data_IF_141254642707
#
_entry.id   IF_141254642707
#
_cell.length_a   1.000
_cell.length_b   1.000
_cell.length_c   1.000
_cell.angle_alpha   90.00
_cell.angle_beta   90.00
_cell.angle_gamma   90.00
#
_symmetry.space_group_name_H-M   'P 1'
#
loop_
_entity.id
_entity.type
_entity.pdbx_description
1 polymer ?
#
# COMPACT_ATOMS: atom_id res chain seq x y z
N UNK A 1 -20.66 15.93 -5.72
CA UNK A 1 -19.43 15.43 -5.33
C UNK A 1 -19.17 14.30 -6.73
N UNK A 2 -18.00 14.93 -7.51
CA UNK A 2 -17.28 14.42 -8.85
C UNK A 2 -16.09 13.98 -8.53
N UNK A 3 -15.75 12.68 -8.08
CA UNK A 3 -14.85 12.29 -8.19
C UNK A 3 -14.11 12.70 -9.58
N UNK A 4 -12.93 13.15 -9.39
CA UNK A 4 -11.69 13.35 -10.55
C UNK A 4 -10.92 11.89 -10.85
N UNK A 5 -10.90 11.05 -11.82
CA UNK A 5 -10.05 10.14 -12.24
C UNK A 5 -8.88 10.67 -12.42
N UNK A 6 -7.89 10.76 -11.94
CA UNK A 6 -6.14 10.69 -12.77
C UNK A 6 -6.41 9.21 -13.57
N UNK A 7 -5.07 9.92 -14.71
CA UNK A 7 -4.76 8.26 -16.15
C UNK A 7 -4.28 7.59 -15.13
N UNK A 8 -4.54 6.62 -15.93
CA UNK A 8 -3.76 5.31 -15.18
C UNK A 8 -2.17 4.99 -15.07
N UNK A 9 -1.15 5.31 -14.01
CA UNK A 9 -0.07 5.11 -14.09
C UNK A 9 0.37 3.83 -13.81
N UNK A 10 1.39 3.35 -14.52
CA UNK A 10 1.96 2.19 -14.81
C UNK A 10 3.19 2.09 -13.62
N UNK A 11 3.04 0.96 -13.04
CA UNK A 11 3.99 0.62 -12.26
C UNK A 11 4.82 -0.04 -12.70
N UNK A 12 5.83 0.13 -13.43
CA UNK A 12 6.86 -0.75 -14.58
C UNK A 12 8.42 -0.83 -13.53
N UNK A 13 8.54 -2.21 -14.31
CA UNK A 13 9.61 -2.69 -13.94
C UNK A 13 10.57 -2.38 -14.68
N UNK A 14 11.59 -1.97 -13.94
CA UNK A 14 12.87 -1.40 -14.83
C UNK A 14 13.94 -2.80 -15.07
N UNK A 15 13.92 -2.53 -15.96
CA UNK A 15 14.63 -3.88 -16.48
C UNK A 15 15.90 -3.39 -18.03
N UNK A 16 16.70 -2.73 -17.15
CA UNK A 16 18.16 -1.80 -17.56
C UNK A 16 19.16 -2.45 -17.15
N UNK A 17 20.18 -3.55 -18.19
CA UNK A 17 21.20 -3.73 -18.51
C UNK A 17 22.20 -4.36 -17.27
N UNK A 18 22.99 -5.25 -18.46
CA UNK A 18 23.33 -6.44 -17.57
C UNK A 18 24.95 -6.14 -17.43
N UNK A 19 25.48 -6.71 -16.05
CA UNK A 19 26.81 -7.04 -15.83
C UNK A 19 26.85 -8.14 -14.55
N UNK A 20 28.16 -9.01 -14.11
CA UNK A 20 27.96 -9.91 -13.49
C UNK A 20 28.23 -9.72 -12.14
N UNK A 21 26.90 -10.67 -10.48
CA UNK A 21 27.30 -11.14 -9.64
C UNK A 21 27.48 -10.42 -8.42
N UNK A 22 27.01 -9.99 -7.59
CA UNK A 22 26.50 -9.99 -6.04
C UNK A 22 25.34 -9.77 -5.35
N UNK A 23 24.65 -10.67 -4.80
CA UNK A 23 23.64 -11.21 -3.85
C UNK A 23 22.24 -10.53 -5.16
N UNK A 24 21.79 -10.66 -5.78
CA UNK A 24 20.44 -10.04 -6.96
C UNK A 24 19.39 -9.74 -5.71
N UNK A 25 18.85 -9.25 -5.46
CA UNK A 25 17.35 -9.60 -5.45
C UNK A 25 16.78 -8.63 -6.06
N UNK A 26 16.12 -9.40 -7.31
CA UNK A 26 15.04 -9.26 -8.21
C UNK A 26 13.97 -9.01 -7.10
N UNK A 27 13.75 -8.30 -6.34
CA UNK A 27 12.75 -7.75 -5.66
C UNK A 27 11.95 -6.82 -6.70
N UNK A 28 10.74 -7.06 -7.42
CA UNK A 28 10.19 -5.97 -8.20
C UNK A 28 9.71 -4.55 -6.92
N UNK A 29 9.40 -3.92 -8.01
CA UNK A 29 9.01 -3.07 -7.10
C UNK A 29 7.02 -3.38 -6.61
N UNK A 30 6.80 -4.23 -7.05
CA UNK A 30 5.49 -5.60 -7.12
C UNK A 30 5.68 -6.64 -6.30
N UNK A 31 5.03 -6.71 -5.28
CA UNK A 31 5.06 -8.41 -4.53
C UNK A 31 3.47 -8.23 -5.09
N UNK A 32 3.06 -9.58 -5.38
CA UNK A 32 1.57 -10.01 -5.70
C UNK A 32 1.80 -11.67 -5.42
N UNK A 33 0.34 -11.90 -4.03
CA UNK A 33 0.38 -13.31 -4.29
C UNK A 33 -0.70 -13.73 -3.47
N UNK A 34 -1.84 -14.43 -4.26
CA UNK A 34 -1.73 -15.29 -5.59
C UNK A 34 -2.03 -14.36 -6.97
N UNK A 35 -1.16 -14.12 -7.89
CA UNK A 35 -1.77 -13.28 -8.87
C UNK A 35 -3.14 -13.26 -9.44
N UNK A 36 -3.95 -14.24 -9.04
CA UNK A 36 -5.16 -14.51 -9.24
C UNK A 36 -6.09 -13.40 -8.41
N UNK A 37 -5.18 -12.39 -7.55
CA UNK A 37 -6.27 -11.02 -6.60
C UNK A 37 -6.08 -10.15 -7.76
N UNK A 38 -5.53 -10.30 -8.82
CA UNK A 38 -5.50 -9.19 -9.49
C UNK A 38 -6.50 -9.36 -10.38
N UNK A 39 -7.36 -8.56 -11.27
CA UNK A 39 -7.60 -7.47 -10.65
C UNK A 39 -8.08 -6.66 -9.47
N UNK A 40 -8.10 -5.64 -8.75
CA UNK A 40 -8.76 -5.16 -7.92
C UNK A 40 -9.16 -3.95 -7.90
N UNK A 41 -10.52 -3.83 -7.43
CA UNK A 41 -11.29 -2.50 -8.07
C UNK A 41 -12.37 -1.89 -6.55
N UNK A 42 -11.81 -0.40 -6.88
CA UNK A 42 -12.32 0.44 -5.95
C UNK A 42 -12.18 0.31 -4.33
N UNK A 43 -10.88 0.16 -4.00
CA UNK A 43 -10.52 -0.27 -2.86
C UNK A 43 -9.96 0.87 -2.10
N UNK A 44 -10.91 1.59 -1.03
CA UNK A 44 -10.94 2.27 0.00
C UNK A 44 -9.31 2.56 0.34
N UNK A 45 -8.37 4.00 0.37
CA UNK A 45 -7.05 3.93 0.79
C UNK A 45 -7.10 4.60 2.19
N UNK A 46 -6.10 4.14 2.91
CA UNK A 46 -6.10 4.78 4.57
C UNK A 46 -4.31 5.00 4.63
N UNK A 47 -4.08 6.08 5.14
CA UNK A 47 -2.74 6.84 5.21
C UNK A 47 -2.44 7.03 6.22
N UNK A 48 -2.23 5.65 7.26
CA UNK A 48 -1.85 5.82 8.60
C UNK A 48 -0.27 6.83 8.57
N UNK A 49 -0.37 7.51 9.95
CA UNK A 49 0.46 8.36 10.46
C UNK A 49 1.93 7.92 11.03
N UNK A 50 2.65 7.27 10.09
CA UNK A 50 3.77 6.34 10.58
C UNK A 50 5.15 6.92 10.50
N UNK A 51 6.03 7.50 11.59
CA UNK A 51 6.87 7.55 12.07
C UNK A 51 8.00 6.87 11.41
N UNK A 52 8.73 7.45 10.43
CA UNK A 52 9.93 6.04 10.06
C UNK A 52 11.11 6.31 10.14
N UNK A 53 11.51 6.64 11.77
CA UNK A 53 12.74 6.67 12.43
C UNK A 53 13.25 5.67 12.55
N UNK A 54 14.60 5.36 13.00
CA UNK A 54 15.32 4.32 13.35
C UNK A 54 14.68 3.18 13.79
N UNK A 55 13.75 2.89 15.06
CA UNK A 55 13.24 2.00 14.87
C UNK A 55 11.74 1.88 14.66
N UNK A 56 11.06 1.25 14.50
CA UNK A 56 9.81 1.28 13.77
C UNK A 56 8.69 0.21 14.94
N UNK A 57 8.11 0.69 15.75
CA UNK A 57 7.14 -0.23 16.94
C UNK A 57 6.05 -0.43 16.48
N UNK A 58 5.75 -1.96 16.31
CA UNK A 58 4.60 -2.41 15.85
C UNK A 58 3.38 -2.09 16.58
N UNK A 59 3.73 -1.73 17.72
CA UNK A 59 2.34 -1.27 18.26
C UNK A 59 2.20 -0.07 17.83
N UNK A 60 2.95 1.03 17.76
CA UNK A 60 2.59 2.49 17.20
C UNK A 60 2.05 2.12 15.55
N UNK A 61 2.46 1.43 14.98
CA UNK A 61 2.51 1.24 13.62
C UNK A 61 0.72 0.81 13.36
N UNK A 62 0.46 -0.49 14.33
CA UNK A 62 -1.10 -0.98 14.59
C UNK A 62 -1.93 0.31 14.66
N UNK A 63 -2.09 0.96 15.86
CA UNK A 63 -2.24 1.59 16.50
C UNK A 63 -2.61 3.09 15.70
N UNK A 64 -1.79 3.31 14.93
CA UNK A 64 -1.72 4.29 13.59
C UNK A 64 -2.82 3.75 12.43
N UNK A 65 -3.01 2.40 12.10
CA UNK A 65 -4.12 1.84 11.12
C UNK A 65 -5.28 1.88 12.23
N UNK A 66 -5.30 1.58 13.13
CA UNK A 66 -6.68 1.79 13.84
C UNK A 66 -7.46 2.92 13.48
N UNK A 67 -6.92 3.96 13.91
CA UNK A 67 -6.88 5.12 14.05
C UNK A 67 -7.56 5.46 12.60
N UNK A 68 -6.85 5.67 11.72
CA UNK A 68 -7.34 5.64 10.26
C UNK A 68 -8.19 4.42 9.67
N UNK A 69 -8.27 3.69 9.83
CA UNK A 69 -9.30 2.62 9.68
C UNK A 69 -10.75 3.23 10.38
N UNK A 70 -10.77 3.78 11.54
CA UNK A 70 -11.84 4.40 12.48
C UNK A 70 -12.20 6.05 11.59
N UNK A 71 -10.95 6.64 10.80
CA UNK A 71 -11.64 7.65 10.52
C UNK A 71 -12.98 7.63 9.21
N UNK A 72 -12.49 6.32 8.53
CA UNK A 72 -13.04 6.03 7.40
C UNK A 72 -13.81 4.90 7.49
N UNK A 73 -14.65 4.64 8.94
CA UNK A 73 -15.58 3.49 9.61
C UNK A 73 -15.28 2.71 8.62
N UNK A 74 -13.99 2.01 9.02
CA UNK A 74 -13.74 0.80 8.30
C UNK A 74 -13.54 -0.65 9.28
N UNK A 75 -13.33 0.24 10.44
CA UNK A 75 -12.81 -0.97 11.74
C UNK A 75 -13.50 -1.99 11.49
N UNK A 76 -15.04 -2.37 11.24
CA UNK A 76 -15.50 -3.69 11.23
C UNK A 76 -15.10 -4.76 9.81
N UNK A 77 -13.88 -3.91 9.67
CA UNK A 77 -13.59 -5.43 8.35
C UNK A 77 -14.20 -5.98 7.21
N UNK A 78 -15.46 -5.17 6.48
CA UNK A 78 -16.91 -5.64 5.81
C UNK A 78 -15.67 -5.76 4.18
N UNK A 79 -15.22 -4.85 4.14
CA UNK A 79 -13.84 -4.82 2.56
C UNK A 79 -12.65 -4.61 2.97
N UNK A 80 -11.71 -4.87 1.46
CA UNK A 80 -10.48 -4.65 1.88
C UNK A 80 -10.25 -3.35 1.95
N UNK A 81 -9.21 -3.51 2.52
CA UNK A 81 -8.19 -1.53 2.32
C UNK A 81 -6.95 -1.78 2.08
N UNK A 82 -6.29 -0.81 1.12
CA UNK A 82 -4.85 0.04 1.27
C UNK A 82 -4.54 0.65 2.17
N UNK A 83 -3.29 0.25 2.08
CA UNK A 83 -2.29 0.79 3.16
C UNK A 83 -1.63 1.61 2.07
N UNK A 84 -1.83 3.05 2.12
CA UNK A 84 -0.61 3.81 1.42
C UNK A 84 0.44 4.03 2.64
N UNK A 85 1.57 4.16 2.55
CA UNK A 85 2.84 4.51 3.18
C UNK A 85 3.72 5.20 2.53
N UNK A 86 4.10 6.21 3.31
CA UNK A 86 5.78 7.26 2.36
C UNK A 86 6.55 6.68 3.36
N UNK A 87 7.40 5.74 3.17
CA UNK A 87 8.39 4.73 3.67
C UNK A 87 10.04 5.68 3.80
N UNK A 88 10.61 6.05 4.79
CA UNK A 88 11.73 7.03 4.63
C UNK A 88 12.69 6.14 5.44
N UNK A 89 13.97 7.04 4.76
CA UNK A 89 15.53 5.94 5.12
C UNK A 89 15.70 4.52 4.74
N UNK A 90 16.43 3.81 5.80
CA UNK A 90 17.15 2.70 5.29
C UNK A 90 16.25 1.28 5.49
N UNK A 91 15.90 0.58 4.32
CA UNK A 91 14.96 -0.53 4.71
C UNK A 91 15.57 -1.99 5.63
N UNK A 92 16.27 -1.88 6.28
CA UNK A 92 16.60 -2.75 7.52
C UNK A 92 15.82 -3.44 7.86
N UNK A 93 16.09 -4.87 8.07
CA UNK A 93 15.23 -5.95 8.34
C UNK A 93 14.37 -5.84 9.67
N UNK A 94 15.21 -4.93 10.69
CA UNK A 94 14.02 -4.86 12.00
C UNK A 94 13.33 -3.68 11.48
N UNK A 95 13.61 -2.32 10.91
CA UNK A 95 12.43 -2.12 10.51
C UNK A 95 11.43 -2.56 9.40
N UNK A 96 11.65 -3.41 8.62
CA UNK A 96 10.79 -4.02 7.73
C UNK A 96 9.77 -4.68 8.58
N UNK A 97 10.49 -5.45 9.47
CA UNK A 97 9.80 -6.36 10.66
C UNK A 97 8.94 -5.82 11.55
N UNK A 98 9.37 -4.44 11.63
CA UNK A 98 8.63 -3.65 13.05
C UNK A 98 6.85 -3.34 12.26
N UNK A 99 7.37 -2.89 11.21
CA UNK A 99 6.75 -1.88 10.09
C UNK A 99 5.34 -3.34 9.88
N UNK A 100 5.82 -4.70 9.52
CA UNK A 100 5.27 -5.58 8.67
C UNK A 100 4.56 -5.94 9.68
N UNK A 101 5.05 -6.11 11.12
CA UNK A 101 3.81 -7.06 11.94
C UNK A 101 2.77 -5.88 13.07
N UNK A 102 3.32 -4.48 12.96
CA UNK A 102 1.98 -3.74 12.85
C UNK A 102 1.42 -3.51 12.22
N UNK A 103 1.67 -3.37 10.53
CA UNK A 103 0.41 -3.60 9.84
C UNK A 103 -0.41 -5.03 10.04
N UNK A 104 0.61 -6.19 9.75
CA UNK A 104 -0.52 -6.86 10.31
C UNK A 104 -1.81 -7.32 11.60
N UNK A 105 -1.02 -6.27 12.66
CA UNK A 105 -1.82 -6.22 13.89
C UNK A 105 -2.98 -5.47 13.75
N UNK A 106 -2.22 -4.27 13.12
CA UNK A 106 -3.37 -3.27 12.81
C UNK A 106 -4.78 -3.79 12.33
N UNK A 107 -4.50 -4.29 10.69
CA UNK A 107 -5.58 -5.12 10.35
C UNK A 107 -6.02 -6.34 10.15
N UNK A 108 -5.91 -6.80 11.79
CA UNK A 108 -6.74 -8.05 12.22
C UNK A 108 -8.00 -7.95 11.57
N UNK A 109 -8.63 -6.83 11.83
CA UNK A 109 -10.28 -7.17 11.64
C UNK A 109 -10.72 -7.04 10.26
N UNK A 110 -9.96 -6.70 9.41
CA UNK A 110 -9.26 -6.97 7.72
C UNK A 110 -9.41 -8.40 7.28
N UNK A 111 -8.14 -8.55 8.30
CA UNK A 111 -7.76 -10.47 7.24
C UNK A 111 -7.92 -11.11 8.07
N UNK A 112 -8.81 -11.18 8.99
CA UNK A 112 -9.73 -12.10 9.84
C UNK A 112 -10.66 -12.38 8.65
N UNK A 113 -11.42 -11.16 7.98
CA UNK A 113 -12.63 -11.71 7.06
C UNK A 113 -12.00 -12.12 6.09
N UNK A 114 -10.65 -12.54 5.73
CA UNK A 114 -10.34 -13.19 4.51
C UNK A 114 -9.62 -12.59 3.85
N UNK A 115 -9.62 -10.73 3.16
CA UNK A 115 -9.32 -9.99 2.97
C UNK A 115 -7.77 -9.45 2.63
N UNK A 116 -7.52 -9.82 1.26
CA UNK A 116 -5.82 -9.84 1.31
C UNK A 116 -5.17 -8.37 1.89
N UNK A 117 -4.00 -8.30 1.91
CA UNK A 117 -3.21 -7.33 2.59
C UNK A 117 -3.02 -6.72 1.19
N UNK A 118 -3.30 -5.20 1.50
CA UNK A 118 -3.10 -4.35 0.31
C UNK A 118 -2.30 -3.07 0.62
N UNK A 119 -1.35 -2.78 0.31
CA UNK A 119 -0.14 -2.27 0.57
C UNK A 119 0.78 -0.84 -0.74
N UNK A 120 0.78 -0.21 -0.42
CA UNK A 120 1.12 0.79 -1.51
C UNK A 120 1.62 2.14 -0.72
N UNK A 121 3.09 1.50 -1.41
CA UNK A 121 4.72 2.60 -1.08
C UNK A 121 4.68 3.66 -2.09
N UNK A 122 4.74 4.68 -1.44
CA UNK A 122 5.21 6.07 -2.13
C UNK A 122 6.47 6.25 -1.77
N UNK A 123 7.34 5.00 -2.64
CA UNK A 123 8.61 5.01 -3.02
C UNK A 123 9.19 3.36 -3.64
N UNK A 124 10.33 3.13 -3.24
CA UNK A 124 10.82 2.04 -3.79
C UNK A 124 11.03 0.42 -2.59
N UNK A 125 10.22 0.59 -1.93
CA UNK A 125 10.90 -0.45 -0.84
C UNK A 125 9.67 -1.43 -0.51
N UNK A 126 8.12 -0.97 -1.31
CA UNK A 126 6.99 -1.82 -1.06
C UNK A 126 7.25 -2.99 -1.85
N UNK A 127 8.37 -3.33 -2.43
CA UNK A 127 8.67 -4.93 -3.18
C UNK A 127 8.84 -5.58 -1.83
N UNK A 128 9.49 -5.50 -1.13
CA UNK A 128 10.87 -5.57 0.06
C UNK A 128 9.68 -5.52 0.83
N UNK A 129 9.08 -4.39 1.63
CA UNK A 129 7.56 -4.69 2.49
C UNK A 129 6.67 -6.11 2.13
N UNK A 130 6.44 -6.17 1.03
CA UNK A 130 5.31 -6.98 0.78
C UNK A 130 6.14 -8.59 0.43
N UNK A 131 6.96 -8.77 0.44
CA UNK A 131 8.45 -9.84 0.17
C UNK A 131 8.54 -10.59 1.94
N UNK A 132 9.04 -9.50 2.81
CA UNK A 132 9.61 -9.76 4.35
C UNK A 132 7.57 -10.08 4.81
N UNK A 133 6.72 -9.55 4.56
CA UNK A 133 4.98 -9.72 4.88
C UNK A 133 4.78 -11.24 4.66
N UNK A 134 5.20 -11.78 3.20
CA UNK A 134 4.86 -12.88 3.00
C UNK A 134 5.66 -14.22 3.40
N UNK A 135 7.45 -13.96 3.45
CA UNK A 135 8.18 -14.90 3.96
C UNK A 135 8.03 -15.29 5.40
N UNK A 136 8.60 -14.17 6.02
CA UNK A 136 8.24 -13.85 7.60
C UNK A 136 7.11 -13.55 8.56
N UNK A 137 6.40 -13.27 7.65
CA UNK A 137 5.20 -13.22 8.77
C UNK A 137 3.67 -14.09 7.85
N UNK A 138 3.90 -14.77 7.16
CA UNK A 138 2.92 -15.80 6.44
C UNK A 138 1.87 -15.51 5.86
N UNK A 139 2.26 -14.14 4.99
CA UNK A 139 0.87 -13.54 4.65
C UNK A 139 0.51 -14.46 3.22
N UNK A 140 -0.24 -15.04 2.86
CA UNK A 140 -0.40 -16.09 1.89
C UNK A 140 -1.12 -15.45 0.83
N UNK A 141 -2.04 -14.08 1.19
CA UNK A 141 -3.31 -13.54 0.24
C UNK A 141 -2.23 -11.75 0.26
N UNK A 142 -1.45 -11.49 -0.78
CA UNK A 142 -1.04 -9.67 -0.41
C UNK A 142 -0.90 -9.23 -2.02
N UNK A 143 -1.63 -8.13 -2.06
CA UNK A 143 -0.23 -7.14 -3.12
C UNK A 143 0.20 -5.48 -2.34
N UNK A 144 1.31 -5.62 -2.85
CA UNK A 144 2.56 -4.58 -2.66
C UNK A 144 2.91 -4.31 -3.29
N UNK A 145 2.54 -2.73 -4.07
CA UNK A 145 2.95 -1.56 -5.15
C UNK A 145 3.81 -0.69 -4.57
N UNK A 146 4.71 -0.15 -5.44
CA UNK A 146 5.63 0.80 -5.30
C UNK A 146 5.48 2.51 -5.99
N UNK A 147 5.96 3.17 -6.08
CA UNK A 147 5.75 4.29 -6.44
C UNK A 147 4.07 4.41 -6.83
N UNK A 148 3.67 4.49 -6.52
CA UNK A 148 1.79 5.42 -6.38
C UNK A 148 1.94 6.07 -4.95
N UNK A 149 1.85 7.35 -5.26
CA UNK A 149 1.29 8.82 -4.48
C UNK A 149 0.06 8.44 -3.98
N UNK A 150 -0.92 8.53 -3.42
CA UNK A 150 -1.72 8.21 -2.53
C UNK A 150 -1.87 9.10 -1.39
N UNK A 151 -3.22 9.98 -1.55
CA UNK A 151 -4.03 10.51 -0.19
C UNK A 151 -4.75 9.59 0.69
N UNK A 152 -5.20 9.73 1.77
CA UNK A 152 -6.22 9.19 2.59
C UNK A 152 -7.81 9.52 1.85
N UNK A 153 -8.39 8.88 1.89
CA UNK A 153 -9.97 8.52 1.34
C UNK A 153 -9.67 8.39 -0.21
N UNK A 154 -8.61 8.83 -0.79
CA UNK A 154 -8.78 7.98 -2.14
C UNK A 154 -8.90 6.55 -2.25
N UNK A 155 -9.41 6.18 -3.79
CA UNK A 155 -9.54 4.88 -4.03
C UNK A 155 -8.91 4.56 -4.86
N UNK A 156 -8.09 3.17 -5.16
CA UNK A 156 -7.31 2.03 -5.77
C UNK A 156 -7.73 1.35 -6.51
N UNK A 157 -8.02 1.33 -8.09
CA UNK A 157 -7.87 0.25 -8.97
C UNK A 157 -6.52 0.04 -9.14
N UNK A 158 -6.50 -2.01 -9.50
CA UNK A 158 -5.10 -2.47 -9.80
C UNK A 158 -5.26 -3.23 -10.25
N UNK A 159 -4.85 -3.32 -11.40
CA UNK A 159 -5.57 -4.20 -12.57
C UNK A 159 -5.07 -5.42 -12.91
N UNK A 160 -4.77 -6.22 -14.07
CA UNK A 160 -4.34 -7.66 -14.59
C UNK A 160 -3.08 -6.96 -14.38
N UNK A 161 -1.72 -7.86 -13.95
CA UNK A 161 -0.50 -8.05 -14.26
C UNK A 161 -0.13 -7.90 -16.27
N UNK A 162 0.30 -7.34 -16.32
CA UNK A 162 0.75 -7.17 -18.15
C UNK A 162 1.98 -8.54 -18.00
N UNK A 163 1.76 -9.80 -18.93
CA UNK A 163 2.95 -10.60 -18.87
C UNK A 163 3.85 -9.84 -19.95
N UNK A 164 4.38 -9.12 -20.66
CA UNK A 164 4.95 -8.35 -21.19
C UNK A 164 6.31 -7.90 -20.31
N UNK A 165 5.92 -7.10 -19.44
CA UNK A 165 6.28 -6.49 -18.08
C UNK A 165 6.53 -6.78 -16.99
N UNK A 166 5.20 -7.41 -16.64
CA UNK A 166 5.28 -7.47 -14.73
C UNK A 166 4.91 -6.40 -14.33
N UNK A 167 4.61 -5.36 -15.03
CA UNK A 167 3.56 -4.42 -14.42
C UNK A 167 2.23 -4.22 -14.19
N UNK A 168 2.02 -3.41 -13.41
CA UNK A 168 -0.04 -3.55 -13.02
C UNK A 168 -0.51 -1.96 -13.47
N UNK A 169 -1.20 -2.35 -14.47
CA UNK A 169 -2.04 -0.75 -14.30
C UNK A 169 -2.83 -0.23 -12.97
N UNK A 170 -2.33 1.23 -12.70
CA UNK A 170 -3.09 1.51 -11.71
C UNK A 170 -3.91 3.08 -11.67
N UNK A 171 -5.06 2.65 -11.19
CA UNK A 171 -6.51 4.12 -11.63
C UNK A 171 -6.46 4.28 -9.77
N UNK A 172 -5.93 5.80 -9.35
CA UNK A 172 -6.31 6.63 -8.56
C UNK A 172 -7.76 7.24 -8.79
N UNK A 173 -8.52 7.05 -7.72
CA UNK A 173 -9.85 7.77 -7.44
C UNK A 173 -9.75 9.13 -6.45
N UNK A 174 -9.50 10.40 -7.06
CA UNK A 174 -9.74 10.96 -5.64
C UNK A 174 -11.17 12.45 -5.72
N UNK A 175 -11.19 12.30 -4.19
CA UNK A 175 -12.55 12.69 -3.77
C UNK A 175 -11.80 14.36 -3.62
N UNK A 176 -11.95 15.34 -4.71
CA UNK A 176 -11.71 16.61 -4.53
C UNK A 176 -12.85 17.62 -3.77
N UNK A 177 -12.40 17.44 -2.71
CA UNK A 177 -13.77 18.70 -1.96
C UNK A 177 -13.51 20.51 -2.68
N UNK A 178 -14.10 21.09 -2.92
CA UNK A 178 -13.98 22.60 -3.10
C UNK A 178 -14.16 23.32 -2.15
N UNK A 179 -12.79 23.86 -1.59
CA UNK A 179 -12.74 24.67 -0.86
C UNK A 179 -14.53 25.50 -0.73
N UNK A 180 -14.48 24.73 0.75
CA UNK A 180 -15.81 26.14 0.92
C UNK A 180 -15.39 27.17 1.77
N UNK A 181 -14.89 28.22 0.91
CA UNK A 181 -14.65 29.18 1.07
C UNK A 181 -16.06 30.24 1.87
N UNK A 182 -15.69 29.76 3.19
CA UNK A 182 -16.98 30.52 4.24
C UNK A 182 -16.95 31.84 3.99
N UNK A 183 -18.20 32.71 3.18
CA UNK A 183 -18.67 33.94 3.08
C UNK A 183 -17.97 34.50 4.55
N UNK A 184 -17.09 35.06 4.78
CA UNK A 184 -17.14 36.37 5.69
C UNK A 184 -18.13 37.14 5.28
N UNK A 185 -19.59 36.93 5.79
CA UNK A 185 -20.83 38.17 5.51
C UNK A 185 -20.34 38.96 7.16
N UNK A 186 -20.84 39.74 6.48
CA UNK A 186 -21.37 41.40 6.88
C UNK A 186 -20.53 41.97 8.11
#
# INVERSE_FOLDING_TARGET
MNAMSVPPVIAVFDLLEGEIEELRPDAPGLSVHPLSLLPVRNIPVIKPAIDFIDKIDPADVAARINESLSRLDLGGGESPVAVCYDWDGSASYRRLDGFCRGVIEGLKPVLSQGHPLILVGNGDVGGLVGMHCKLEAGISSLVSIDGIKLDEFDFIDIGAMLETSGAVPVVIKSLVFPDKKLGSGG
#
